data_IF_391095574050
#
_entry.id   IF_391095574050
#
_cell.length_a   1.000
_cell.length_b   1.000
_cell.length_c   1.000
_cell.angle_alpha   90.00
_cell.angle_beta   90.00
_cell.angle_gamma   90.00
#
_symmetry.space_group_name_H-M   'P 1'
#
loop_
_entity.id
_entity.type
_entity.pdbx_description
1 polymer ?
#
# COMPACT_ATOMS: atom_id res chain seq x y z
N UNK A 1 -14.47 54.36 38.17
CA UNK A 1 -13.49 53.19 37.80
C UNK A 1 -13.88 52.23 37.11
N UNK A 2 -14.04 52.27 35.98
CA UNK A 2 -14.72 51.33 35.21
C UNK A 2 -14.48 49.79 35.34
N UNK A 3 -16.01 49.20 35.43
CA UNK A 3 -16.02 47.95 35.19
C UNK A 3 -15.03 47.23 33.63
N UNK A 4 -14.14 46.18 33.63
CA UNK A 4 -14.18 45.21 32.45
C UNK A 4 -14.83 44.33 32.53
N UNK A 5 -15.62 44.36 30.88
CA UNK A 5 -16.34 43.01 30.86
C UNK A 5 -15.85 41.74 30.38
N UNK A 6 -16.47 40.69 31.07
CA UNK A 6 -15.08 39.67 30.49
C UNK A 6 -15.30 39.19 29.13
N UNK A 7 -13.96 39.13 28.71
CA UNK A 7 -13.91 38.43 26.89
C UNK A 7 -14.59 37.09 27.24
N UNK A 8 -15.79 37.11 25.87
CA UNK A 8 -16.37 35.88 25.55
C UNK A 8 -15.09 34.72 24.28
N UNK A 9 -14.59 33.95 25.06
CA UNK A 9 -14.25 33.36 24.48
C UNK A 9 -14.82 32.86 23.35
N UNK A 10 -14.19 33.10 22.04
CA UNK A 10 -15.21 33.08 19.96
C UNK A 10 -14.89 31.55 20.39
N UNK A 11 -16.23 30.68 20.67
CA UNK A 11 -15.94 29.36 19.83
C UNK A 11 -15.33 29.06 18.64
N UNK A 12 -14.13 28.90 18.37
CA UNK A 12 -13.49 28.37 16.97
C UNK A 12 -14.67 26.89 16.58
N UNK A 13 -15.70 27.28 15.77
CA UNK A 13 -16.37 26.70 14.77
C UNK A 13 -14.97 26.59 13.69
N UNK A 14 -14.50 25.43 14.13
CA UNK A 14 -13.71 24.19 13.10
C UNK A 14 -14.59 23.52 12.09
N UNK A 15 -14.41 24.22 11.03
CA UNK A 15 -15.34 24.18 9.74
C UNK A 15 -15.52 22.71 9.49
N UNK A 16 -16.62 22.49 9.48
CA UNK A 16 -17.30 20.72 9.28
C UNK A 16 -17.03 20.50 7.81
N UNK A 17 -17.99 21.25 7.24
CA UNK A 17 -17.94 21.92 5.62
C UNK A 17 -16.42 21.34 5.15
N UNK A 18 -15.23 21.72 5.44
CA UNK A 18 -13.89 21.50 4.70
C UNK A 18 -13.27 19.94 5.27
N UNK A 19 -13.59 19.16 6.18
CA UNK A 19 -13.94 17.60 6.79
C UNK A 19 -14.33 16.64 5.77
N UNK A 20 -15.45 17.16 5.56
CA UNK A 20 -16.61 16.94 4.74
C UNK A 20 -16.08 16.36 3.49
N UNK A 21 -15.57 17.76 3.05
CA UNK A 21 -15.16 17.54 1.30
C UNK A 21 -14.00 16.77 0.93
N UNK A 22 -12.74 16.87 2.06
CA UNK A 22 -11.44 15.99 2.16
C UNK A 22 -11.85 15.02 2.21
N UNK A 23 -13.01 13.97 3.30
CA UNK A 23 -12.98 12.55 3.81
C UNK A 23 -14.33 12.38 1.91
N UNK A 24 -14.76 13.07 1.39
CA UNK A 24 -15.49 12.45 0.65
C UNK A 24 -13.94 12.28 -1.04
N UNK A 25 -12.98 13.19 -1.38
CA UNK A 25 -12.37 13.20 -1.77
C UNK A 25 -11.23 12.02 -1.63
N UNK A 26 -11.07 11.57 -0.85
CA UNK A 26 -10.35 10.08 -0.26
C UNK A 26 -11.34 8.97 -0.53
N UNK A 27 -12.16 9.55 0.00
CA UNK A 27 -13.25 8.13 -0.52
C UNK A 27 -13.66 8.00 -2.18
N UNK A 28 -13.59 8.61 -2.56
CA UNK A 28 -14.40 8.30 -3.97
C UNK A 28 -13.43 8.03 -4.79
N UNK A 29 -14.48 6.89 -5.95
CA UNK A 29 -13.74 6.05 -6.59
C UNK A 29 -13.01 6.32 -7.65
N UNK A 30 -12.28 5.32 -8.19
CA UNK A 30 -11.10 6.17 -9.28
C UNK A 30 -12.42 6.51 -10.89
N UNK A 31 -13.21 5.75 -10.74
CA UNK A 31 -14.34 6.10 -11.90
C UNK A 31 -14.78 7.62 -12.00
N UNK A 32 -15.08 8.29 -10.74
CA UNK A 32 -15.63 9.43 -10.25
C UNK A 32 -14.46 10.42 -10.38
N UNK A 33 -13.57 9.79 -9.14
CA UNK A 33 -12.03 10.85 -9.46
C UNK A 33 -11.67 11.27 -10.70
N UNK A 34 -11.35 10.17 -11.52
CA UNK A 34 -10.38 9.92 -13.08
C UNK A 34 -11.18 9.29 -13.72
N UNK A 35 -12.11 9.25 -14.11
CA UNK A 35 -12.78 8.72 -15.59
C UNK A 35 -11.85 8.62 -16.64
N UNK A 36 -11.06 9.54 -16.80
CA UNK A 36 -9.72 8.93 -17.94
C UNK A 36 -9.34 7.95 -17.95
N UNK A 37 -8.40 8.35 -16.66
CA UNK A 37 -7.92 6.68 -16.12
C UNK A 37 -8.29 5.63 -15.79
N UNK A 38 -9.63 5.50 -15.41
CA UNK A 38 -10.74 4.55 -15.12
C UNK A 38 -10.62 3.69 -16.82
N UNK A 39 -10.67 4.91 -17.96
CA UNK A 39 -11.35 4.17 -18.80
C UNK A 39 -10.03 3.49 -19.62
N UNK A 40 -9.06 3.63 -19.76
CA UNK A 40 -7.61 3.38 -20.12
C UNK A 40 -7.27 1.96 -19.53
N UNK A 41 -7.45 1.79 -17.57
CA UNK A 41 -7.60 0.53 -17.00
C UNK A 41 -8.52 -0.44 -17.59
N UNK A 42 -9.69 -0.26 -18.27
CA UNK A 42 -11.27 -1.10 -18.67
C UNK A 42 -10.55 -1.46 -19.91
N UNK A 43 -9.98 -0.51 -20.83
CA UNK A 43 -9.59 -0.64 -22.35
C UNK A 43 -8.60 -2.04 -21.70
N UNK A 44 -7.16 -1.37 -21.31
CA UNK A 44 -6.37 -2.64 -20.96
C UNK A 44 -6.49 -4.09 -20.48
N UNK A 45 -8.25 -4.03 -19.62
CA UNK A 45 -8.52 -4.88 -19.33
C UNK A 45 -9.00 -6.28 -20.53
N UNK A 46 -9.97 -4.95 -21.45
CA UNK A 46 -10.69 -6.02 -22.71
C UNK A 46 -9.67 -6.23 -23.33
N UNK A 47 -8.42 -5.46 -24.31
CA UNK A 47 -7.26 -6.12 -24.29
C UNK A 47 -6.95 -7.12 -24.20
N UNK A 48 -6.42 -7.37 -22.67
CA UNK A 48 -5.35 -8.75 -22.18
C UNK A 48 -6.80 -9.49 -22.26
N UNK A 49 -8.37 -9.71 -22.31
CA UNK A 49 -8.98 -10.59 -22.10
C UNK A 49 -9.13 -10.80 -23.76
N UNK A 50 -8.77 -10.21 -24.71
CA UNK A 50 -9.16 -10.67 -26.43
C UNK A 50 -7.20 -11.21 -26.63
N UNK A 51 -6.87 -11.02 -26.27
CA UNK A 51 -4.98 -11.19 -26.72
C UNK A 51 -4.38 -12.93 -26.16
N UNK A 52 -3.75 -13.26 -27.30
CA UNK A 52 -2.94 -14.34 -26.80
C UNK A 52 -1.79 -13.79 -26.23
N UNK A 53 -1.47 -14.08 -25.10
CA UNK A 53 -0.11 -13.39 -24.53
C UNK A 53 0.68 -14.28 -24.99
N UNK A 54 1.93 -13.65 -25.73
CA UNK A 54 3.05 -14.79 -25.74
C UNK A 54 4.46 -14.48 -25.68
N UNK A 55 4.41 -13.43 -24.62
CA UNK A 55 5.32 -12.80 -23.74
C UNK A 55 5.32 -14.03 -22.57
N UNK A 56 7.03 -14.71 -22.75
CA UNK A 56 7.08 -15.33 -21.78
C UNK A 56 7.67 -14.83 -20.28
N UNK A 57 7.62 -13.76 -19.86
CA UNK A 57 7.62 -13.36 -18.57
C UNK A 57 6.41 -12.29 -18.46
N UNK A 58 5.64 -12.20 -19.13
CA UNK A 58 4.38 -11.99 -18.52
C UNK A 58 3.29 -12.71 -17.74
N UNK A 59 2.22 -12.79 -16.96
CA UNK A 59 1.69 -13.58 -16.53
C UNK A 59 0.22 -12.55 -16.06
N UNK A 60 -0.79 -13.42 -15.86
CA UNK A 60 -1.85 -12.84 -14.97
C UNK A 60 -2.34 -13.65 -13.52
N UNK A 61 -1.92 -12.25 -12.57
CA UNK A 61 -2.06 -12.44 -11.11
C UNK A 61 -3.52 -12.86 -10.84
N UNK A 62 -3.56 -13.69 -9.55
CA UNK A 62 -5.10 -13.74 -8.92
C UNK A 62 -5.37 -12.50 -8.50
N UNK A 63 -6.95 -12.36 -8.34
CA UNK A 63 -7.76 -11.17 -7.47
C UNK A 63 -7.19 -10.91 -6.25
N UNK A 64 -7.09 -12.04 -5.41
CA UNK A 64 -6.58 -12.12 -3.95
C UNK A 64 -5.09 -11.19 -3.96
N UNK A 65 -4.41 -11.35 -5.32
CA UNK A 65 -3.24 -10.55 -5.14
C UNK A 65 -2.81 -9.39 -5.20
N UNK A 66 -3.79 -8.86 -6.12
CA UNK A 66 -4.33 -7.48 -6.52
C UNK A 66 -4.90 -6.13 -5.26
N UNK A 67 -6.25 -7.57 -4.55
CA UNK A 67 -6.83 -7.07 -3.64
C UNK A 67 -5.96 -6.77 -2.60
N UNK A 68 -4.39 -7.89 -1.76
CA UNK A 68 -3.35 -7.31 -1.21
C UNK A 68 -2.86 -6.32 -1.94
N UNK A 69 -2.32 -5.78 -2.78
CA UNK A 69 -1.29 -5.07 -3.28
C UNK A 69 -2.28 -3.87 -3.22
N UNK A 70 -3.11 -3.33 -3.25
CA UNK A 70 -4.37 -2.18 -3.35
C UNK A 70 -4.86 -1.86 -1.90
N UNK A 71 -4.51 -2.64 -0.96
CA UNK A 71 -5.07 -2.62 0.64
C UNK A 71 -4.04 -1.67 1.29
N UNK A 72 -4.56 -1.27 2.45
CA UNK A 72 -4.27 -0.08 3.69
C UNK A 72 -3.02 -0.17 3.65
N UNK A 73 -2.25 -1.41 3.86
CA UNK A 73 -0.67 -1.62 3.52
C UNK A 73 0.36 -1.14 2.88
N UNK A 74 -0.19 -0.02 1.68
CA UNK A 74 0.76 0.92 1.57
C UNK A 74 0.96 2.26 1.87
N UNK A 75 -0.22 2.61 3.31
CA UNK A 75 0.21 3.74 4.07
C UNK A 75 1.15 3.67 5.14
N UNK A 76 1.59 2.56 5.36
CA UNK A 76 2.77 2.11 6.23
C UNK A 76 4.06 2.44 5.94
N UNK A 77 4.75 3.65 6.59
CA UNK A 77 6.13 3.34 6.35
C UNK A 77 7.25 2.15 7.10
N UNK A 78 7.52 1.48 6.98
CA UNK A 78 8.50 0.05 7.89
C UNK A 78 9.87 0.35 7.82
N UNK A 79 10.77 1.04 7.54
CA UNK A 79 11.87 0.98 7.30
C UNK A 79 12.36 0.01 8.45
N UNK A 80 13.86 -0.31 8.00
CA UNK A 80 14.06 -1.70 9.30
C UNK A 80 13.63 -3.14 8.82
N UNK A 81 14.14 -3.87 9.60
CA UNK A 81 13.16 -5.73 9.33
C UNK A 81 12.75 -5.48 10.65
N UNK A 82 11.83 -6.93 10.74
CA UNK A 82 10.43 -7.33 11.95
C UNK A 82 11.59 -7.67 12.99
N UNK A 83 10.86 -6.57 14.16
CA UNK A 83 11.63 -6.73 15.27
C UNK A 83 12.77 -5.59 15.31
N UNK A 84 12.82 -4.81 14.44
CA UNK A 84 14.10 -3.98 14.52
C UNK A 84 13.86 -2.88 13.33
N UNK A 85 12.49 -1.97 13.55
CA UNK A 85 11.90 -1.21 12.61
C UNK A 85 12.41 0.13 13.60
N UNK A 86 12.34 1.29 12.49
CA UNK A 86 12.89 2.17 12.85
C UNK A 86 11.69 3.11 13.88
N UNK A 87 10.69 2.78 13.03
CA UNK A 87 9.25 3.43 13.40
C UNK A 87 8.54 2.36 14.25
N UNK A 88 7.74 3.14 15.16
CA UNK A 88 6.23 2.02 15.45
C UNK A 88 4.97 1.78 14.94
N UNK A 89 4.94 0.86 15.67
CA UNK A 89 3.57 0.75 14.89
C UNK A 89 3.14 -0.77 13.86
N UNK A 90 4.61 -0.75 13.68
CA UNK A 90 4.55 -2.03 12.80
C UNK A 90 3.64 -3.72 12.78
N UNK A 91 3.31 -3.81 13.83
CA UNK A 91 3.10 -4.79 14.46
C UNK A 91 2.46 -6.19 13.84
N UNK A 92 1.46 -5.95 12.63
CA UNK A 92 0.75 -6.66 11.69
C UNK A 92 1.81 -6.02 10.09
N UNK A 93 2.86 -5.27 10.13
CA UNK A 93 3.88 -5.26 9.02
C UNK A 93 5.00 -6.23 9.05
N UNK A 94 5.15 -6.54 10.62
CA UNK A 94 6.32 -7.51 10.90
C UNK A 94 5.61 -8.96 10.83
N UNK A 95 3.74 -8.74 10.91
CA UNK A 95 3.34 -10.21 10.95
C UNK A 95 3.47 -10.53 9.35
N UNK A 96 2.98 -9.70 8.27
CA UNK A 96 3.22 -10.16 6.88
C UNK A 96 4.28 -10.34 6.55
N UNK A 97 5.46 -9.17 6.82
CA UNK A 97 7.04 -9.66 6.22
C UNK A 97 6.85 -10.90 6.96
N UNK A 98 7.23 -11.39 8.13
CA UNK A 98 7.53 -12.56 8.56
C UNK A 98 6.88 -14.48 7.42
N UNK A 99 5.40 -13.73 7.44
CA UNK A 99 4.79 -14.83 6.77
C UNK A 99 4.94 -14.91 5.36
N UNK A 100 5.38 -13.96 4.73
CA UNK A 100 6.31 -13.88 3.71
C UNK A 100 7.51 -14.18 3.52
N UNK A 101 8.06 -14.25 3.88
CA UNK A 101 9.95 -15.09 4.53
C UNK A 101 9.38 -16.21 4.34
N UNK A 102 9.00 -16.98 5.23
CA UNK A 102 8.75 -17.87 5.81
C UNK A 102 8.23 -18.65 4.42
N UNK A 103 6.93 -18.08 3.74
CA UNK A 103 6.10 -18.69 2.73
C UNK A 103 7.49 -19.13 1.16
N UNK A 104 8.41 -17.88 1.28
CA UNK A 104 9.38 -18.20 0.34
C UNK A 104 10.27 -19.05 0.53
N UNK A 105 10.43 -19.05 1.82
CA UNK A 105 11.71 -20.73 1.86
C UNK A 105 10.92 -21.79 1.65
N UNK A 106 9.55 -21.66 2.00
CA UNK A 106 8.69 -23.14 1.85
C UNK A 106 8.12 -23.47 0.49
N UNK A 107 7.98 -22.38 -0.41
CA UNK A 107 8.09 -22.60 -1.83
C UNK A 107 8.86 -23.52 -2.60
N UNK A 108 10.62 -22.64 -2.31
CA UNK A 108 11.80 -23.88 -2.44
C UNK A 108 11.73 -24.77 -1.64
N UNK A 109 11.56 -25.43 -1.09
CA UNK A 109 11.99 -26.34 -0.09
C UNK A 109 13.40 -26.18 0.35
N UNK A 110 13.42 -24.92 1.49
CA UNK A 110 14.33 -24.65 1.44
C UNK A 110 14.77 -24.39 3.51
N UNK A 111 15.56 -25.01 3.76
CA UNK A 111 15.86 -25.28 5.33
C UNK A 111 15.93 -24.08 5.70
N UNK A 112 15.37 -23.24 6.53
CA UNK A 112 15.28 -21.90 7.26
C UNK A 112 16.93 -21.97 8.36
N UNK A 113 17.61 -23.08 8.69
CA UNK A 113 18.72 -22.88 9.29
C UNK A 113 20.03 -22.66 8.24
N UNK A 114 19.56 -23.13 7.08
CA UNK A 114 20.88 -22.97 6.15
C UNK A 114 20.74 -21.58 4.81
N UNK A 115 19.72 -21.50 4.99
CA UNK A 115 18.71 -20.26 4.44
C UNK A 115 17.89 -19.32 4.89
N UNK A 116 18.54 -18.15 4.04
CA UNK A 116 17.20 -16.44 5.02
C UNK A 116 16.99 -16.40 3.46
N UNK A 117 16.25 -15.09 3.85
CA UNK A 117 15.47 -15.19 2.29
C UNK A 117 14.98 -12.82 3.05
N UNK A 118 15.55 -12.26 1.82
CA UNK A 118 15.38 -10.71 2.15
C UNK A 118 13.89 -10.89 0.51
N UNK A 119 12.51 -9.85 1.06
CA UNK A 119 11.71 -9.89 0.28
C UNK A 119 10.99 -8.39 0.23
N UNK A 120 12.13 -7.86 0.69
CA UNK A 120 12.23 -5.95 0.61
C UNK A 120 12.43 -5.39 -0.97
N UNK A 121 13.13 -5.94 -1.68
CA UNK A 121 13.57 -5.81 -3.04
C UNK A 121 12.09 -5.22 -3.88
N UNK A 122 12.40 -4.46 -4.58
CA UNK A 122 11.20 -3.63 -4.98
C UNK A 122 10.77 -4.36 -6.78
N UNK A 123 11.90 -4.59 -7.14
CA UNK A 123 12.09 -5.63 -8.55
C UNK A 123 12.90 -6.18 -8.79
N UNK A 124 13.26 -7.02 -9.68
CA UNK A 124 14.70 -7.96 -9.85
C UNK A 124 16.08 -7.58 -10.43
N UNK A 125 15.56 -6.41 -10.63
CA UNK A 125 17.24 -5.05 -11.34
C UNK A 125 17.35 -4.64 -10.10
N UNK A 126 16.53 -3.98 -8.78
CA UNK A 126 17.28 -3.83 -7.71
C UNK A 126 17.17 -4.61 -6.69
N UNK A 127 17.34 -5.74 -6.75
CA UNK A 127 17.52 -6.97 -6.04
C UNK A 127 19.16 -7.48 -6.45
N UNK A 128 19.26 -7.65 -7.91
CA UNK A 128 20.55 -8.07 -8.33
C UNK A 128 21.51 -7.11 -7.79
N UNK A 129 21.13 -5.74 -7.87
CA UNK A 129 21.90 -4.02 -7.45
C UNK A 129 22.52 -4.75 -5.78
N UNK A 130 21.25 -5.02 -5.16
CA UNK A 130 21.59 -5.18 -3.61
C UNK A 130 22.50 -6.14 -2.99
N UNK A 131 22.27 -7.12 -4.49
CA UNK A 131 24.06 -8.72 -4.08
C UNK A 131 25.27 -8.25 -4.16
N UNK A 132 25.82 -7.35 -5.08
CA UNK A 132 27.06 -6.89 -5.92
C UNK A 132 27.05 -6.01 -4.89
#
# INVERSE_FOLDING_TARGET
RGFAKPIVAARRAKSSIALDGQQQLLATHLQQADPTVFDIIENEKKRQKHFINLIPSENFTSQAVLDALGSVMQNKYSEGYPGARYYGGNEFIDQSERLCQQRALEAFDLDAANWGVNVQALSGAPANLYVY
#
